data_IF_080875340994
#
_entry.id   IF_080875340994
#
_cell.length_a   1.000
_cell.length_b   1.000
_cell.length_c   1.000
_cell.angle_alpha   90.00
_cell.angle_beta   90.00
_cell.angle_gamma   90.00
#
_symmetry.space_group_name_H-M   'P 1'
#
loop_
_entity.id
_entity.type
_entity.pdbx_description
1 polymer ?
#
# COMPACT_ATOMS: atom_id res chain seq x y z
N UNK A 1 -0.29 18.16 -10.65
CA UNK A 1 1.18 17.92 -10.63
C UNK A 1 1.61 16.91 -11.97
N UNK A 2 1.10 16.11 -12.58
CA UNK A 2 1.58 15.32 -13.53
C UNK A 2 1.40 16.19 -14.86
N UNK A 3 0.14 16.46 -15.01
CA UNK A 3 0.21 17.71 -15.96
C UNK A 3 1.46 18.43 -16.35
N UNK A 4 1.54 19.16 -15.18
CA UNK A 4 2.78 19.71 -15.35
C UNK A 4 4.20 19.32 -14.97
N UNK A 5 4.31 18.31 -14.33
CA UNK A 5 5.56 17.68 -14.98
C UNK A 5 5.59 17.26 -16.73
N UNK A 6 4.58 16.42 -17.34
CA UNK A 6 4.57 16.25 -18.39
C UNK A 6 4.75 17.54 -19.65
N UNK A 7 4.12 18.60 -19.21
CA UNK A 7 4.26 19.91 -20.04
C UNK A 7 5.74 20.59 -19.68
N UNK A 8 6.49 19.87 -18.85
CA UNK A 8 7.80 20.45 -18.73
C UNK A 8 8.91 19.48 -18.92
N UNK A 9 8.26 18.48 -19.83
CA UNK A 9 9.57 17.42 -20.81
C UNK A 9 9.64 16.21 -20.01
N UNK A 10 9.09 16.07 -18.74
CA UNK A 10 9.55 14.68 -17.63
C UNK A 10 8.96 13.90 -18.10
N UNK A 11 9.60 12.34 -18.08
CA UNK A 11 8.94 11.25 -18.80
C UNK A 11 7.78 10.65 -17.15
N UNK A 12 6.72 10.70 -16.86
CA UNK A 12 5.95 10.67 -15.54
C UNK A 12 4.83 9.70 -16.39
N UNK A 13 4.95 8.12 -15.17
CA UNK A 13 3.82 7.61 -15.45
C UNK A 13 3.44 7.37 -13.79
N UNK A 14 1.99 7.40 -14.51
CA UNK A 14 0.90 6.89 -12.76
C UNK A 14 0.62 5.53 -12.39
N UNK A 15 0.66 5.02 -11.51
CA UNK A 15 0.75 3.64 -10.49
C UNK A 15 0.11 3.58 -9.64
N UNK A 16 -0.73 2.98 -9.89
CA UNK A 16 -2.00 2.66 -8.90
C UNK A 16 -1.50 1.58 -7.57
N UNK A 17 -1.46 2.12 -6.22
CA UNK A 17 -0.63 1.49 -5.11
C UNK A 17 -2.30 1.22 -3.93
N UNK A 18 -1.87 0.64 -3.01
CA UNK A 18 -2.80 0.30 -2.05
C UNK A 18 -1.54 1.46 -0.53
N UNK A 19 -2.33 1.65 -0.23
CA UNK A 19 -1.49 2.09 1.24
C UNK A 19 -2.62 1.66 2.53
N UNK A 20 -2.04 1.29 3.22
CA UNK A 20 -2.19 0.66 4.61
C UNK A 20 -1.29 1.26 6.19
N UNK A 21 -2.02 1.49 7.35
CA UNK A 21 -1.47 1.39 8.37
C UNK A 21 -1.23 0.48 9.64
N UNK A 22 -0.92 0.55 10.00
CA UNK A 22 -0.54 -1.07 10.90
C UNK A 22 0.51 -0.16 12.45
N UNK A 23 0.28 -1.19 13.62
CA UNK A 23 1.12 -0.53 14.53
C UNK A 23 2.55 -0.88 14.22
N UNK A 24 3.39 -0.07 15.02
CA UNK A 24 4.78 -0.09 14.52
C UNK A 24 5.26 -1.02 15.77
N UNK A 25 5.55 -2.11 15.60
CA UNK A 25 5.78 -3.35 16.51
C UNK A 25 5.95 -4.48 15.81
N UNK A 26 7.13 -5.48 16.10
CA UNK A 26 7.49 -6.74 15.57
C UNK A 26 6.20 -7.42 14.79
N UNK A 27 6.56 -7.76 14.12
CA UNK A 27 5.16 -8.88 13.51
C UNK A 27 3.75 -8.46 13.08
N UNK A 28 3.83 -6.94 13.22
CA UNK A 28 2.33 -6.36 12.69
C UNK A 28 2.65 -6.56 10.85
N UNK A 29 3.65 -6.16 10.26
CA UNK A 29 3.76 -6.05 8.90
C UNK A 29 3.49 -7.41 8.39
N UNK A 30 3.97 -8.34 9.01
CA UNK A 30 4.19 -9.89 8.65
C UNK A 30 2.67 -10.56 8.65
N UNK A 31 2.03 -10.00 9.61
CA UNK A 31 0.61 -10.78 9.44
C UNK A 31 -0.37 -10.18 8.65
N UNK A 32 -0.27 -8.63 8.12
CA UNK A 32 -0.94 -8.28 6.57
C UNK A 32 -0.51 -9.13 5.42
N UNK A 33 1.25 -9.13 5.70
CA UNK A 33 1.98 -9.94 4.51
C UNK A 33 1.28 -11.76 4.29
N UNK A 34 0.97 -12.01 5.40
CA UNK A 34 0.47 -13.44 5.51
C UNK A 34 -1.06 -13.65 5.27
N UNK A 35 -2.10 -12.46 5.48
CA UNK A 35 -3.04 -12.49 4.38
C UNK A 35 -2.95 -12.62 2.77
N UNK A 36 -2.81 -11.98 2.36
CA UNK A 36 -2.01 -11.38 1.27
C UNK A 36 -1.61 -12.35 0.56
N UNK A 37 -0.66 -13.32 1.22
CA UNK A 37 0.00 -14.73 0.78
C UNK A 37 -1.00 -15.68 0.44
N UNK A 38 -1.51 -16.00 1.88
CA UNK A 38 -2.70 -16.78 1.74
C UNK A 38 -4.37 -17.03 0.82
N UNK A 39 -4.21 -15.40 0.28
CA UNK A 39 -5.38 -15.19 -0.95
C UNK A 39 -4.35 -14.90 -2.15
N UNK A 40 -3.30 -15.37 -2.60
CA UNK A 40 -2.71 -15.47 -3.58
C UNK A 40 -2.12 -14.53 -4.04
N UNK A 41 -2.07 -13.06 -3.28
CA UNK A 41 -1.99 -12.07 -3.74
C UNK A 41 -0.09 -11.59 -3.26
N UNK A 42 0.29 -11.20 -5.10
CA UNK A 42 1.69 -11.46 -4.84
C UNK A 42 2.19 -9.20 -5.04
N UNK A 43 2.88 -9.74 -4.19
CA UNK A 43 3.53 -7.53 -4.50
C UNK A 43 5.11 -7.52 -5.43
N UNK A 44 4.84 -6.62 -5.47
CA UNK A 44 6.04 -6.46 -6.78
C UNK A 44 7.04 -5.88 -5.95
N UNK A 45 6.29 -4.55 -5.10
CA UNK A 45 7.33 -3.88 -4.71
C UNK A 45 6.37 -3.20 -3.42
N UNK A 46 7.54 -2.44 -2.12
CA UNK A 46 6.56 -1.81 -0.78
C UNK A 46 7.70 -1.05 -0.56
N UNK A 47 7.12 -0.08 0.21
CA UNK A 47 7.71 0.83 0.89
C UNK A 47 7.18 1.22 2.10
N UNK A 48 7.75 0.91 3.55
CA UNK A 48 7.15 0.88 4.71
C UNK A 48 8.30 2.26 5.16
N UNK A 49 7.53 3.08 6.12
CA UNK A 49 8.09 4.35 7.30
C UNK A 49 7.50 3.91 8.59
N UNK A 50 8.16 3.89 9.52
CA UNK A 50 7.63 3.95 11.01
C UNK A 50 7.76 5.30 11.12
N UNK A 51 6.26 5.98 11.97
CA UNK A 51 5.96 7.18 12.45
C UNK A 51 5.49 7.02 13.91
N UNK A 52 5.95 7.52 14.69
CA UNK A 52 5.69 6.97 16.25
C UNK A 52 5.28 5.53 16.74
N UNK A 53 4.21 5.17 16.84
CA UNK A 53 3.68 3.94 17.40
C UNK A 53 2.71 3.23 16.09
N UNK A 54 2.92 3.94 15.00
CA UNK A 54 2.55 3.31 14.03
C UNK A 54 3.39 3.00 12.44
N UNK A 55 3.16 2.51 11.61
CA UNK A 55 3.52 2.41 10.35
C UNK A 55 3.21 2.21 9.00
N UNK A 56 3.28 3.56 8.57
CA UNK A 56 2.48 3.31 6.65
C UNK A 56 3.61 2.43 5.45
N UNK A 57 2.48 1.61 5.20
CA UNK A 57 3.19 0.81 3.94
C UNK A 57 2.60 1.20 2.55
N UNK A 58 3.28 1.47 2.02
CA UNK A 58 2.53 1.70 0.32
C UNK A 58 3.11 0.36 -0.21
N UNK A 59 2.09 -0.28 -0.96
CA UNK A 59 1.93 -1.80 -1.86
C UNK A 59 1.68 -1.49 -3.13
N UNK A 60 2.49 -2.10 -4.02
CA UNK A 60 2.14 -2.55 -5.22
C UNK A 60 1.86 -4.03 -5.62
N UNK A 61 0.56 -4.37 -5.74
CA UNK A 61 0.59 -5.65 -5.87
C UNK A 61 -0.08 -5.97 -7.41
N UNK A 62 0.05 -7.50 -7.27
CA UNK A 62 -0.19 -7.70 -8.81
C UNK A 62 -1.57 -7.36 -9.24
N UNK A 63 -2.74 -7.32 -8.06
CA UNK A 63 -3.90 -6.96 -8.34
C UNK A 63 -4.48 -5.91 -6.87
N UNK A 64 -5.19 -4.62 -7.14
CA UNK A 64 -5.22 -3.73 -6.57
C UNK A 64 -6.51 -4.10 -5.91
N UNK A 65 -7.68 -3.90 -6.95
CA UNK A 65 -9.15 -4.52 -6.46
C UNK A 65 -8.78 -5.04 -5.45
N UNK A 66 -8.62 -6.79 -5.69
CA UNK A 66 -8.05 -7.99 -4.89
C UNK A 66 -7.61 -7.81 -3.80
N UNK A 67 -6.71 -7.03 -3.48
CA UNK A 67 -6.26 -6.65 -2.56
C UNK A 67 -6.61 -5.71 -1.67
N UNK A 68 -7.50 -4.93 -1.96
CA UNK A 68 -8.51 -3.63 -1.40
C UNK A 68 -9.40 -4.57 -0.43
N UNK A 69 -9.99 -5.64 -1.30
CA UNK A 69 -11.56 -6.58 -0.92
C UNK A 69 -10.64 -7.68 0.63
N UNK A 70 -9.62 -7.81 0.38
CA UNK A 70 -8.47 -8.75 1.51
C UNK A 70 -8.60 -8.25 2.44
N UNK A 71 -7.96 -6.96 2.66
CA UNK A 71 -7.08 -6.03 3.50
C UNK A 71 -8.71 -5.78 4.28
N UNK A 72 -9.68 -5.23 3.74
CA UNK A 72 -11.44 -4.68 4.03
C UNK A 72 -11.85 -6.27 4.45
N UNK A 73 -11.45 -7.35 3.83
CA UNK A 73 -11.80 -8.99 4.66
C UNK A 73 -11.52 -8.39 6.57
N UNK A 74 -10.36 -8.73 6.32
CA UNK A 74 -9.16 -8.79 7.94
C UNK A 74 -9.23 -7.85 8.59
N UNK A 75 -10.19 -6.76 8.03
CA UNK A 75 -10.14 -5.36 9.12
C UNK A 75 -8.93 -4.78 9.58
N UNK A 76 -7.82 -4.45 8.05
CA UNK A 76 -6.77 -3.58 7.87
C UNK A 76 -6.90 -2.20 7.80
N UNK A 77 -6.55 -1.32 8.28
CA UNK A 77 -6.08 0.02 8.04
C UNK A 77 -6.13 0.59 6.80
N UNK A 78 -6.78 0.56 5.59
CA UNK A 78 -6.35 1.03 4.79
C UNK A 78 -7.00 2.88 4.20
N UNK A 79 -5.71 3.23 3.98
CA UNK A 79 -5.86 4.72 3.53
C UNK A 79 -6.44 5.34 2.04
N UNK A 80 -6.96 6.07 2.78
CA UNK A 80 -7.58 6.87 1.51
C UNK A 80 -6.69 8.02 0.88
N UNK A 81 -7.06 8.64 -0.34
CA UNK A 81 -6.02 9.71 -0.92
C UNK A 81 -6.25 11.00 0.15
N UNK A 82 -6.93 11.25 1.11
CA UNK A 82 -7.13 12.43 1.82
C UNK A 82 -6.47 12.38 2.96
N UNK A 83 -6.05 11.13 3.59
CA UNK A 83 -5.31 10.15 4.70
C UNK A 83 -3.79 9.58 4.39
N UNK A 84 -3.71 10.28 3.35
CA UNK A 84 -2.20 9.96 2.95
C UNK A 84 -1.49 11.46 3.58
#
# INVERSE_FOLDING_TARGET
AVEVLRAENFAVMLTDVVCISCPNVAGSLAKVLDYLAAENIFIEYMYAFAQGDTAHVVIRPSNVERCVEILNKFNCNVLTKNSL
#
